data_IF_384498382389
#
_entry.id   IF_384498382389
#
_cell.length_a   1.000
_cell.length_b   1.000
_cell.length_c   1.000
_cell.angle_alpha   90.00
_cell.angle_beta   90.00
_cell.angle_gamma   90.00
#
_symmetry.space_group_name_H-M   'P 1'
#
loop_
_entity.id
_entity.type
_entity.pdbx_description
1 polymer ?
#
# COMPACT_ATOMS: atom_id res chain seq x y z
N UNK A 1 -59.92 -13.56 -4.92
CA UNK A 1 -59.31 -13.00 -3.56
C UNK A 1 -58.04 -14.34 -3.32
N UNK A 2 -57.09 -14.57 -3.66
CA UNK A 2 -56.19 -15.06 -2.67
C UNK A 2 -54.79 -13.92 -2.20
N UNK A 3 -55.17 -14.59 -1.17
CA UNK A 3 -53.41 -13.29 -0.07
C UNK A 3 -53.24 -14.71 0.95
N UNK A 4 -51.92 -14.67 1.00
CA UNK A 4 -50.96 -14.83 2.36
C UNK A 4 -50.19 -16.10 1.91
N UNK A 5 -49.12 -16.31 1.21
CA UNK A 5 -47.75 -16.81 1.11
C UNK A 5 -46.94 -15.70 1.71
N UNK A 6 -46.30 -16.04 2.81
CA UNK A 6 -44.57 -15.54 2.86
C UNK A 6 -43.79 -14.90 1.73
N UNK A 7 -43.40 -13.88 1.90
CA UNK A 7 -42.40 -12.84 1.74
C UNK A 7 -40.87 -13.12 1.89
N UNK A 8 -39.65 -13.20 0.96
CA UNK A 8 -38.94 -12.47 1.78
C UNK A 8 -38.26 -11.61 0.39
N UNK A 9 -37.95 -10.79 1.01
CA UNK A 9 -37.46 -9.10 -0.03
C UNK A 9 -36.47 -9.49 -0.20
N UNK A 10 -35.85 -9.78 -1.81
CA UNK A 10 -34.52 -9.17 -1.86
C UNK A 10 -34.00 -9.53 -3.41
N UNK A 11 -34.68 -8.49 -4.56
CA UNK A 11 -34.60 -8.19 -5.79
C UNK A 11 -32.55 -8.35 -6.26
N UNK A 12 -32.26 -9.59 -6.84
CA UNK A 12 -31.19 -9.49 -7.65
C UNK A 12 -30.71 -8.41 -8.27
N UNK A 13 -29.35 -7.92 -7.95
CA UNK A 13 -28.58 -6.81 -8.61
C UNK A 13 -28.68 -6.43 -9.62
N UNK A 14 -29.21 -5.29 -10.41
CA UNK A 14 -28.77 -5.06 -11.63
C UNK A 14 -27.05 -4.49 -11.74
N UNK A 15 -27.09 -4.83 -13.29
CA UNK A 15 -25.47 -4.52 -13.69
C UNK A 15 -26.07 -3.33 -13.75
N UNK A 16 -25.33 -2.49 -12.88
CA UNK A 16 -24.70 -0.62 -13.10
C UNK A 16 -23.38 -0.74 -14.10
N UNK A 17 -23.42 -0.43 -14.85
CA UNK A 17 -22.34 -0.64 -16.04
C UNK A 17 -21.33 0.40 -15.76
N UNK A 18 -20.31 0.51 -15.32
CA UNK A 18 -18.93 1.42 -14.97
C UNK A 18 -18.99 2.33 -16.46
N UNK A 19 -19.05 3.26 -16.24
CA UNK A 19 -18.72 4.76 -17.12
C UNK A 19 -16.96 4.44 -17.35
N UNK A 20 -16.20 3.98 -18.18
CA UNK A 20 -15.36 3.71 -18.42
C UNK A 20 -14.91 5.10 -19.10
N UNK A 21 -13.93 5.83 -18.73
CA UNK A 21 -13.73 6.98 -20.10
C UNK A 21 -13.07 5.96 -21.15
N UNK A 22 -13.47 5.76 -22.58
CA UNK A 22 -12.84 5.45 -23.38
C UNK A 22 -11.65 5.97 -23.53
N UNK A 23 -10.00 5.58 -24.08
CA UNK A 23 -8.99 6.17 -24.50
C UNK A 23 -9.38 6.46 -25.65
N UNK A 24 -9.64 7.65 -26.02
CA UNK A 24 -9.69 8.70 -26.99
C UNK A 24 -7.90 8.87 -27.82
N UNK A 25 -7.79 7.24 -28.65
CA UNK A 25 -6.63 7.78 -29.88
C UNK A 25 -6.49 8.84 -30.64
N UNK A 26 -5.42 9.50 -30.16
CA UNK A 26 -5.43 10.66 -31.53
C UNK A 26 -5.26 10.01 -32.96
N UNK A 27 -6.05 10.83 -33.31
CA UNK A 27 -6.18 10.97 -35.55
C UNK A 27 -5.15 11.08 -35.74
N UNK A 28 -4.26 11.03 -36.82
CA UNK A 28 -3.31 10.67 -37.26
C UNK A 28 -2.98 12.62 -37.83
N UNK A 29 -4.08 13.04 -37.61
CA UNK A 29 -4.00 14.78 -38.10
C UNK A 29 -3.35 15.76 -36.96
N UNK A 30 -2.92 15.15 -35.67
CA UNK A 30 -2.28 16.07 -34.97
C UNK A 30 -1.11 15.81 -34.47
N UNK A 31 -0.20 15.21 -35.74
CA UNK A 31 1.60 15.14 -35.53
C UNK A 31 1.77 16.46 -36.05
N UNK A 32 1.03 17.57 -36.27
CA UNK A 32 1.64 18.79 -37.05
C UNK A 32 1.90 19.84 -35.95
N UNK A 33 1.68 19.84 -34.70
CA UNK A 33 1.55 20.51 -33.27
C UNK A 33 3.43 20.98 -33.13
N UNK A 34 4.06 21.82 -33.54
CA UNK A 34 5.65 21.45 -32.91
C UNK A 34 5.55 21.49 -31.31
N UNK A 35 3.76 22.09 -30.99
CA UNK A 35 4.39 21.78 -29.41
C UNK A 35 4.64 20.12 -28.32
N UNK A 36 4.34 19.25 -29.60
CA UNK A 36 4.07 18.47 -29.10
C UNK A 36 5.48 17.20 -29.16
N UNK A 37 6.01 18.04 -30.35
CA UNK A 37 7.44 17.49 -30.61
C UNK A 37 8.92 18.57 -29.75
N UNK A 38 8.34 19.28 -28.75
CA UNK A 38 9.18 20.01 -27.68
C UNK A 38 9.16 18.98 -26.33
N UNK A 39 10.14 17.79 -27.08
CA UNK A 39 10.74 16.90 -25.73
C UNK A 39 12.38 17.52 -25.31
N UNK A 40 11.85 19.00 -24.24
CA UNK A 40 12.90 19.68 -24.60
C UNK A 40 12.39 20.51 -22.77
N UNK A 41 12.15 20.03 -22.15
CA UNK A 41 11.21 20.91 -21.03
C UNK A 41 12.33 20.94 -20.14
N UNK A 42 13.72 21.78 -19.80
CA UNK A 42 14.72 21.66 -18.79
C UNK A 42 13.92 22.10 -17.60
N UNK A 43 14.61 20.61 -16.95
CA UNK A 43 14.31 20.04 -15.48
C UNK A 43 14.59 21.79 -14.57
N UNK A 44 13.28 22.10 -14.32
CA UNK A 44 13.24 23.52 -13.31
C UNK A 44 13.93 22.97 -11.94
N UNK A 45 15.37 23.07 -11.38
CA UNK A 45 15.93 22.77 -10.50
C UNK A 45 15.00 23.09 -9.14
N UNK A 46 14.31 24.21 -9.10
CA UNK A 46 13.40 24.67 -8.33
C UNK A 46 11.67 23.76 -7.98
N UNK A 47 11.44 22.56 -8.24
CA UNK A 47 10.67 21.80 -8.04
C UNK A 47 10.82 20.33 -7.69
N UNK A 48 12.45 19.91 -7.62
CA UNK A 48 12.99 18.68 -7.00
C UNK A 48 13.07 18.74 -5.41
N UNK A 49 13.17 19.98 -5.31
CA UNK A 49 13.60 19.96 -3.52
C UNK A 49 12.13 20.04 -2.84
N UNK A 50 11.18 20.35 -3.49
CA UNK A 50 9.64 20.31 -2.74
C UNK A 50 9.13 18.55 -2.48
N UNK A 51 9.48 18.04 -3.46
CA UNK A 51 9.62 16.39 -3.51
C UNK A 51 10.41 16.14 -2.13
N UNK A 52 11.71 16.41 -1.90
CA UNK A 52 13.04 16.00 -0.70
C UNK A 52 12.48 17.08 0.17
N UNK A 53 11.82 17.42 0.49
CA UNK A 53 10.74 18.23 1.34
C UNK A 53 9.95 17.55 1.85
N UNK A 54 8.82 16.95 1.20
CA UNK A 54 7.62 16.16 1.62
C UNK A 54 8.03 15.30 1.95
N UNK A 55 8.79 14.35 1.85
CA UNK A 55 9.76 12.96 2.48
C UNK A 55 10.36 13.20 3.84
N UNK A 56 11.00 14.38 3.68
CA UNK A 56 11.73 14.87 4.90
C UNK A 56 10.45 14.90 5.80
N UNK A 57 9.46 15.69 5.61
CA UNK A 57 8.10 16.00 6.51
C UNK A 57 8.01 13.99 7.02
N UNK A 58 7.70 13.70 5.92
CA UNK A 58 7.33 11.98 6.42
C UNK A 58 7.95 11.04 7.93
N UNK A 59 9.24 11.49 7.88
CA UNK A 59 10.54 10.91 8.52
C UNK A 59 10.45 11.94 9.79
N UNK A 60 9.74 13.26 9.61
CA UNK A 60 9.67 14.11 10.62
C UNK A 60 8.47 13.59 11.56
N UNK A 61 7.29 13.81 10.58
CA UNK A 61 6.01 13.03 11.50
C UNK A 61 6.25 11.70 12.05
N UNK A 62 7.26 10.62 11.47
CA UNK A 62 7.70 9.44 12.01
C UNK A 62 8.74 9.34 13.32
N UNK A 63 9.32 10.20 13.27
CA UNK A 63 10.45 11.11 14.55
C UNK A 63 9.33 11.41 15.89
N UNK A 64 8.76 12.31 15.51
CA UNK A 64 7.20 13.14 16.20
C UNK A 64 7.19 11.54 16.97
N UNK A 65 6.40 11.29 16.34
CA UNK A 65 5.80 9.60 16.71
C UNK A 65 6.39 8.50 17.57
N UNK A 66 7.50 8.35 17.21
CA UNK A 66 8.70 7.52 17.89
C UNK A 66 8.64 8.38 19.20
N UNK A 67 8.93 9.74 19.15
CA UNK A 67 9.13 10.64 20.55
C UNK A 67 8.22 10.16 21.64
N UNK A 68 7.01 10.84 20.65
CA UNK A 68 5.68 10.90 21.65
C UNK A 68 5.48 8.99 22.20
N UNK A 69 5.45 7.81 21.69
CA UNK A 69 5.05 6.59 21.82
C UNK A 69 6.68 6.41 22.93
N UNK A 70 7.54 7.03 22.83
CA UNK A 70 8.66 6.21 23.80
C UNK A 70 8.17 7.34 25.50
N UNK A 71 7.70 8.52 25.02
CA UNK A 71 7.48 9.16 26.01
C UNK A 71 6.34 8.74 26.74
N UNK A 72 5.38 7.69 26.17
CA UNK A 72 4.24 7.45 26.61
C UNK A 72 4.52 6.19 27.62
N UNK A 73 5.98 5.28 26.93
CA UNK A 73 6.02 4.14 27.39
C UNK A 73 6.71 4.28 28.90
N UNK A 74 7.15 5.97 29.58
CA UNK A 74 7.66 6.17 30.19
C UNK A 74 6.42 6.76 31.63
N UNK A 75 5.57 7.28 31.18
CA UNK A 75 4.43 8.04 31.86
C UNK A 75 4.28 6.38 32.78
N UNK A 76 4.07 7.13 34.14
CA UNK A 76 2.86 5.72 34.96
C UNK A 76 1.98 5.53 34.46
N UNK A 77 1.53 4.14 34.08
CA UNK A 77 0.04 3.97 33.74
C UNK A 77 -0.77 4.16 35.15
N UNK A 78 -2.56 4.39 34.50
CA UNK A 78 -3.09 3.97 35.14
C UNK A 78 -3.19 2.44 36.26
N UNK A 79 -3.02 2.35 37.35
CA UNK A 79 -3.50 1.29 38.09
C UNK A 79 -5.00 0.85 38.48
N UNK A 80 -5.42 -0.07 37.98
CA UNK A 80 -6.45 -0.58 38.38
C UNK A 80 -6.56 -1.44 39.53
N UNK A 81 -7.92 -1.28 40.17
CA UNK A 81 -8.08 -2.17 41.69
C UNK A 81 -8.04 -3.38 41.29
N UNK A 82 -7.35 -4.26 42.31
CA UNK A 82 -6.80 -5.49 41.91
C UNK A 82 -7.26 -6.63 43.19
N UNK A 83 -7.30 -7.96 43.31
CA UNK A 83 -7.98 -8.63 44.06
C UNK A 83 -6.34 -9.61 44.93
N UNK A 84 -6.14 -9.69 46.12
CA UNK A 84 -4.80 -10.27 46.37
C UNK A 84 -4.64 -12.02 46.71
N UNK A 85 -6.40 -12.59 46.48
CA UNK A 85 -6.52 -13.75 46.37
C UNK A 85 -6.80 -14.52 44.81
N UNK A 86 -6.49 -13.53 43.93
CA UNK A 86 -6.60 -14.09 42.53
C UNK A 86 -5.20 -14.90 42.01
N UNK A 87 -5.36 -16.17 41.53
CA UNK A 87 -4.56 -16.64 41.06
C UNK A 87 -3.84 -16.18 40.13
N UNK A 88 -4.78 -15.87 38.87
CA UNK A 88 -4.10 -15.44 37.41
C UNK A 88 -3.10 -14.22 37.92
N UNK A 89 -2.76 -13.55 39.01
CA UNK A 89 -1.69 -12.62 39.34
C UNK A 89 -0.58 -12.84 39.98
N UNK A 90 -0.88 -14.34 40.41
CA UNK A 90 0.16 -14.68 41.49
C UNK A 90 1.21 -15.37 41.25
N UNK A 91 1.69 -15.40 40.22
CA UNK A 91 2.88 -16.32 39.26
C UNK A 91 3.93 -15.49 39.89
N UNK A 92 5.38 -15.99 39.90
CA UNK A 92 6.82 -15.42 40.19
C UNK A 92 7.08 -14.33 39.58
N UNK A 93 7.81 -13.50 40.00
CA UNK A 93 8.65 -12.35 38.63
C UNK A 93 9.71 -13.07 38.56
N UNK A 94 9.71 -13.30 36.91
CA UNK A 94 10.40 -13.72 36.02
C UNK A 94 11.62 -12.94 36.10
N UNK A 95 12.89 -12.21 36.87
CA UNK A 95 14.21 -11.52 36.63
C UNK A 95 14.88 -11.60 35.44
N UNK A 96 14.93 -12.82 34.90
CA UNK A 96 15.50 -13.21 33.71
C UNK A 96 14.80 -13.34 32.60
N UNK A 97 14.32 -12.34 31.36
CA UNK A 97 13.58 -12.62 30.53
C UNK A 97 13.80 -13.69 29.45
N UNK A 98 13.25 -14.38 28.56
CA UNK A 98 13.72 -15.40 27.31
C UNK A 98 14.47 -14.59 26.73
N UNK A 99 13.57 -13.34 26.32
CA UNK A 99 13.65 -12.65 25.31
C UNK A 99 13.33 -11.28 26.14
N UNK A 100 14.78 -10.38 26.40
CA UNK A 100 14.79 -9.28 27.07
C UNK A 100 14.25 -8.18 25.76
N UNK A 101 14.09 -6.64 26.06
CA UNK A 101 13.23 -5.80 25.28
C UNK A 101 14.39 -5.33 24.59
N UNK A 102 15.92 -5.55 24.65
CA UNK A 102 16.97 -5.03 23.71
C UNK A 102 17.08 -6.24 22.48
N UNK A 103 17.20 -7.44 22.94
CA UNK A 103 16.79 -8.58 21.90
C UNK A 103 15.36 -8.67 20.74
N UNK A 104 14.39 -7.97 21.94
CA UNK A 104 13.07 -7.67 21.11
C UNK A 104 13.37 -6.30 20.08
N UNK A 105 14.18 -5.43 20.55
CA UNK A 105 14.51 -4.09 19.76
C UNK A 105 15.63 -4.49 18.56
N UNK A 106 16.27 -5.69 18.37
CA UNK A 106 17.51 -5.80 17.69
C UNK A 106 16.89 -6.76 16.66
N UNK A 107 15.76 -7.92 16.77
CA UNK A 107 15.29 -8.43 16.07
C UNK A 107 14.15 -7.86 15.57
N UNK A 108 13.41 -7.16 16.03
CA UNK A 108 12.18 -6.30 15.22
C UNK A 108 12.47 -5.08 14.41
N UNK A 109 13.50 -4.59 14.94
CA UNK A 109 14.22 -3.22 14.40
C UNK A 109 15.07 -3.40 13.60
N UNK A 110 16.30 -3.69 14.32
CA UNK A 110 17.82 -3.43 13.79
C UNK A 110 17.56 -4.75 12.51
N UNK A 111 17.38 -5.75 12.74
CA UNK A 111 17.42 -6.83 11.83
C UNK A 111 16.68 -6.42 10.81
N UNK A 112 15.11 -6.24 10.49
CA UNK A 112 15.06 -5.76 9.55
C UNK A 112 15.43 -4.51 8.78
N UNK A 113 15.88 -3.23 9.34
CA UNK A 113 16.80 -2.39 9.04
C UNK A 113 17.92 -2.78 8.18
N UNK A 114 18.60 -3.82 8.29
CA UNK A 114 19.71 -4.16 7.73
C UNK A 114 19.69 -5.16 6.68
N UNK A 115 18.21 -6.18 6.78
CA UNK A 115 17.70 -7.05 5.84
C UNK A 115 17.97 -6.75 4.79
N UNK A 116 16.37 -5.35 5.18
CA UNK A 116 16.11 -4.75 4.22
C UNK A 116 17.03 -3.98 2.68
N UNK A 117 18.15 -3.19 3.40
CA UNK A 117 18.98 -2.49 3.56
C UNK A 117 19.89 -3.78 2.44
N UNK A 118 20.14 -4.97 2.72
CA UNK A 118 20.65 -5.65 1.99
C UNK A 118 20.26 -6.20 0.71
N UNK A 119 18.40 -6.74 1.11
CA UNK A 119 17.73 -6.60 -0.35
C UNK A 119 17.90 -5.89 -1.56
N UNK A 120 17.69 -4.84 -1.53
CA UNK A 120 17.71 -3.63 -1.97
C UNK A 120 18.56 -3.47 -2.71
N UNK A 121 20.13 -3.62 -1.93
CA UNK A 121 21.46 -3.01 -2.53
C UNK A 121 21.73 -4.55 -3.15
N UNK A 122 21.35 -5.52 -3.06
CA UNK A 122 22.27 -6.57 -3.74
C UNK A 122 21.24 -7.06 -5.11
N UNK A 123 19.86 -7.21 -4.58
CA UNK A 123 18.71 -8.22 -4.89
C UNK A 123 17.80 -7.52 -6.29
N UNK A 124 17.81 -5.77 -5.74
CA UNK A 124 16.94 -4.42 -6.61
C UNK A 124 17.97 -4.01 -7.64
N UNK A 125 17.94 -4.07 -8.70
CA UNK A 125 16.86 -4.54 -10.02
C UNK A 125 17.11 -5.78 -10.34
N UNK A 126 15.87 -6.64 -10.01
CA UNK A 126 16.28 -7.87 -10.70
C UNK A 126 16.53 -8.12 -11.88
N UNK A 127 15.97 -9.35 -12.42
CA UNK A 127 16.14 -9.72 -14.04
C UNK A 127 16.10 -9.15 -14.55
N UNK A 128 14.95 -8.00 -14.09
CA UNK A 128 13.81 -7.41 -15.20
C UNK A 128 14.42 -6.39 -16.39
N UNK A 129 15.57 -5.23 -16.00
CA UNK A 129 15.88 -4.29 -16.53
C UNK A 129 16.81 -4.53 -17.78
N UNK A 130 16.45 -4.51 -18.53
CA UNK A 130 17.03 -4.56 -20.07
C UNK A 130 18.14 -4.32 -20.43
N UNK A 131 19.10 -4.99 -21.07
CA UNK A 131 20.31 -4.82 -20.92
C UNK A 131 20.47 -3.05 -22.06
N UNK A 132 21.68 -2.49 -21.29
CA UNK A 132 22.16 -1.04 -21.66
C UNK A 132 21.40 0.12 -20.88
N UNK A 133 21.22 -0.39 -19.64
CA UNK A 133 20.37 0.35 -18.65
C UNK A 133 21.58 1.25 -17.76
N UNK A 134 21.39 2.33 -18.16
CA UNK A 134 22.76 3.22 -17.01
C UNK A 134 22.85 3.35 -16.20
N UNK A 135 24.01 3.11 -15.14
CA UNK A 135 24.18 2.97 -13.72
C UNK A 135 23.52 3.51 -12.79
N UNK A 136 23.11 4.83 -13.53
CA UNK A 136 22.68 6.04 -12.25
C UNK A 136 21.13 5.61 -12.02
N UNK A 137 20.22 5.02 -13.48
CA UNK A 137 18.73 4.79 -13.31
C UNK A 137 18.95 3.38 -11.82
N UNK A 138 19.72 2.67 -12.39
CA UNK A 138 19.51 1.43 -11.34
C UNK A 138 19.51 1.54 -10.08
N UNK A 139 20.60 2.85 -9.49
CA UNK A 139 21.20 3.26 -8.09
C UNK A 139 19.75 4.15 -7.63
N UNK A 140 19.31 5.08 -8.39
CA UNK A 140 17.84 5.68 -8.29
C UNK A 140 17.01 4.30 -7.69
N UNK A 141 17.01 3.61 -8.44
CA UNK A 141 15.79 2.65 -7.93
C UNK A 141 16.51 1.61 -7.01
N UNK A 142 17.95 1.41 -7.15
CA UNK A 142 17.58 0.55 -5.69
C UNK A 142 17.75 1.65 -3.73
N UNK A 143 18.28 2.86 -4.51
CA UNK A 143 17.69 4.07 -3.42
C UNK A 143 16.40 4.12 -2.56
N UNK A 144 15.42 4.52 -3.98
CA UNK A 144 14.05 4.24 -4.18
C UNK A 144 13.32 3.11 -3.02
N UNK A 145 13.63 2.65 -3.34
CA UNK A 145 13.35 1.00 -2.79
C UNK A 145 13.55 0.70 -1.46
N UNK A 146 14.48 0.75 -1.11
CA UNK A 146 15.20 1.27 0.44
C UNK A 146 14.68 2.16 1.14
N UNK A 147 14.32 3.38 0.72
CA UNK A 147 13.52 4.41 1.22
C UNK A 147 12.26 4.18 1.31
N UNK A 148 11.59 3.80 0.61
CA UNK A 148 10.07 3.08 0.47
C UNK A 148 9.95 1.78 1.69
N UNK A 149 10.99 1.30 1.63
CA UNK A 149 11.13 -0.16 2.15
C UNK A 149 11.04 0.46 4.14
N UNK A 150 12.08 1.70 4.34
CA UNK A 150 12.49 2.33 5.46
C UNK A 150 11.18 2.81 6.07
N UNK A 151 10.54 3.55 5.23
CA UNK A 151 9.23 4.44 5.59
C UNK A 151 8.84 3.36 6.20
N UNK A 152 8.10 2.78 5.33
CA UNK A 152 6.95 1.15 6.29
C UNK A 152 6.75 0.53 6.86
N UNK A 153 8.50 0.00 7.06
CA UNK A 153 9.12 -0.53 8.33
C UNK A 153 8.63 0.60 9.42
N UNK A 154 9.06 1.70 9.59
CA UNK A 154 9.10 2.83 10.31
C UNK A 154 8.09 3.30 10.67
N UNK A 155 6.72 2.80 9.92
CA UNK A 155 5.26 3.45 10.26
C UNK A 155 4.72 2.42 10.89
N UNK A 156 5.36 1.01 10.01
CA UNK A 156 4.70 -0.44 11.24
C UNK A 156 4.56 -0.07 12.07
N UNK A 157 5.78 0.13 13.03
CA UNK A 157 6.51 0.33 14.55
C UNK A 157 6.39 0.91 14.93
N UNK A 158 6.25 2.10 14.26
CA UNK A 158 5.96 3.21 15.31
C UNK A 158 4.44 3.73 15.54
N UNK A 159 3.63 3.34 15.03
CA UNK A 159 2.15 3.21 14.82
C UNK A 159 2.18 2.09 15.41
N UNK A 160 2.66 1.45 15.64
CA UNK A 160 2.46 0.26 16.85
C UNK A 160 2.64 0.18 18.66
N UNK A 161 3.79 1.25 18.03
CA UNK A 161 4.20 1.83 19.70
C UNK A 161 3.13 2.95 20.05
N UNK A 162 2.55 3.59 19.47
CA UNK A 162 1.86 4.42 20.24
C UNK A 162 0.59 4.38 20.33
N UNK A 163 -0.05 3.02 19.70
CA UNK A 163 -0.92 2.29 20.03
C UNK A 163 -0.94 1.39 21.37
N UNK A 164 0.08 0.47 21.35
CA UNK A 164 0.47 -0.24 22.61
C UNK A 164 1.10 0.47 23.91
N UNK A 165 1.43 1.59 23.76
CA UNK A 165 2.06 2.23 24.71
C UNK A 165 0.67 3.03 25.57
N UNK A 166 0.15 3.65 23.94
CA UNK A 166 -1.44 3.88 24.66
C UNK A 166 -2.22 3.54 25.81
N UNK A 167 -2.56 2.23 25.28
CA UNK A 167 -3.42 1.40 25.39
C UNK A 167 -2.91 0.94 27.00
N UNK A 168 -1.66 0.66 26.91
CA UNK A 168 -1.00 -0.19 28.29
C UNK A 168 -1.10 1.26 29.72
N UNK A 169 -1.20 2.27 29.22
CA UNK A 169 -1.29 3.83 30.47
C UNK A 169 -2.80 3.79 30.48
N UNK A 170 -3.32 3.47 29.21
CA UNK A 170 -5.05 3.65 30.02
C UNK A 170 -5.51 2.94 30.77
N UNK A 171 -5.31 1.04 30.56
CA UNK A 171 -6.10 0.23 30.57
C UNK A 171 -5.39 -0.22 32.50
N UNK A 172 -4.11 0.00 32.31
CA UNK A 172 -3.27 -0.63 33.65
C UNK A 172 -3.65 -1.89 34.38
N UNK A 173 -3.59 -2.62 33.61
CA UNK A 173 -4.14 -4.34 33.68
C UNK A 173 -2.74 -4.59 34.40
N UNK A 174 -2.69 -5.26 35.12
CA UNK A 174 -1.76 -6.48 36.26
C UNK A 174 -1.87 -7.71 35.44
N UNK A 175 -0.18 -7.82 36.03
CA UNK A 175 0.50 -8.88 34.84
C UNK A 175 0.31 -10.11 35.58
N UNK A 176 0.31 -11.58 35.16
CA UNK A 176 0.77 -12.56 35.69
C UNK A 176 1.11 -12.61 37.30
N UNK A 177 2.01 -11.76 37.14
CA UNK A 177 3.22 -11.42 38.45
C UNK A 177 3.04 -10.37 38.70
N UNK A 178 2.41 -9.92 39.24
CA UNK A 178 1.86 -8.50 40.01
C UNK A 178 2.42 -8.42 41.29
N UNK A 179 1.69 -9.56 42.35
CA UNK A 179 1.68 -9.94 43.60
C UNK A 179 3.23 -9.92 43.79
N UNK A 180 3.93 -10.57 43.24
CA UNK A 180 5.35 -11.05 43.28
C UNK A 180 5.99 -9.24 43.85
N UNK A 181 5.92 -8.90 42.95
CA UNK A 181 6.59 -7.37 42.14
C UNK A 181 5.71 -6.60 43.47
N UNK A 182 4.70 -6.74 43.90
CA UNK A 182 4.08 -5.89 44.26
C UNK A 182 4.40 -6.03 45.82
N UNK A 183 4.24 -6.81 46.57
CA UNK A 183 4.94 -7.27 47.79
C UNK A 183 3.70 -6.84 48.86
N UNK A 184 2.46 -7.11 48.88
CA UNK A 184 1.37 -6.33 49.16
C UNK A 184 1.70 -6.29 51.03
N UNK A 185 1.12 -5.56 51.19
CA UNK A 185 1.30 -4.67 52.96
C UNK A 185 -0.66 -5.82 53.57
N UNK A 186 -0.07 -7.22 53.99
CA UNK A 186 -0.75 -7.92 54.48
C UNK A 186 -1.41 -7.63 55.86
N UNK A 187 -0.60 -6.27 56.57
CA UNK A 187 -1.30 -6.21 58.03
C UNK A 187 -2.41 -4.51 58.12
N UNK A 188 -2.04 -4.03 57.09
CA UNK A 188 -2.88 -2.86 56.87
C UNK A 188 -4.00 -2.83 55.44
N UNK A 189 -4.43 -4.05 55.03
CA UNK A 189 -5.39 -4.30 53.75
C UNK A 189 -6.51 -3.00 54.65
N UNK A 190 -7.14 -3.09 55.43
CA UNK A 190 -7.97 -2.24 55.64
C UNK A 190 -8.21 -1.09 55.04
N UNK A 191 -6.48 -0.43 54.96
CA UNK A 191 -6.67 1.04 54.77
C UNK A 191 -6.12 1.17 53.14
N UNK A 192 -6.36 0.15 51.86
CA UNK A 192 -6.42 0.36 51.08
C UNK A 192 -7.69 -0.68 50.33
N UNK A 193 -8.36 -0.37 50.51
CA UNK A 193 -9.66 -1.08 50.20
C UNK A 193 -10.40 -0.38 48.97
N UNK A 194 -10.32 -0.61 47.48
CA UNK A 194 -10.68 0.28 46.06
C UNK A 194 -12.22 -0.36 46.44
N UNK A 195 -12.71 -1.42 46.46
CA UNK A 195 -14.64 -1.99 46.28
C UNK A 195 -14.44 -3.26 46.53
N UNK A 196 -15.65 -3.46 47.08
CA UNK A 196 -15.88 -5.65 46.86
C UNK A 196 -17.47 -5.51 47.42
N UNK A 197 -17.66 -6.73 47.59
CA UNK A 197 -18.75 -7.20 48.56
C UNK A 197 -19.03 -6.67 49.73
N UNK A 198 -19.90 -5.71 49.96
CA UNK A 198 -20.39 -5.12 51.58
C UNK A 198 -20.64 -6.21 52.34
N UNK A 199 -20.04 -6.36 53.47
CA UNK A 199 -20.33 -7.20 54.62
C UNK A 199 -19.62 -8.66 54.67
N UNK A 200 -18.58 -8.86 53.38
CA UNK A 200 -18.22 -10.20 53.34
C UNK A 200 -17.07 -9.98 54.81
N UNK A 201 -16.99 -10.85 55.42
CA UNK A 201 -16.39 -11.40 56.57
C UNK A 201 -14.36 -11.97 56.39
N UNK A 202 -14.31 -12.30 54.83
CA UNK A 202 -13.29 -12.52 54.43
C UNK A 202 -12.98 -11.91 53.44
N UNK A 203 -11.72 -11.82 53.38
CA UNK A 203 -10.66 -10.76 52.58
C UNK A 203 -11.40 -11.79 50.68
N UNK A 204 -12.59 -12.09 50.70
CA UNK A 204 -12.91 -12.89 49.46
C UNK A 204 -13.79 -11.80 48.65
N UNK A 205 -13.25 -11.15 47.70
CA UNK A 205 -14.25 -10.61 46.50
C UNK A 205 -13.87 -9.20 47.00
N UNK A 206 -12.45 -8.58 48.10
CA UNK A 206 -12.17 -7.56 48.63
C UNK A 206 -11.45 -7.04 46.88
N UNK A 207 -11.48 -5.55 46.35
CA UNK A 207 -10.52 -5.23 45.29
C UNK A 207 -9.53 -3.98 46.22
N UNK A 208 -8.35 -3.79 46.04
CA UNK A 208 -7.33 -3.12 46.70
C UNK A 208 -6.37 -2.13 45.51
N UNK A 209 -6.51 -0.96 45.99
CA UNK A 209 -5.17 -0.39 45.35
C UNK A 209 -4.14 -0.42 45.42
N UNK A 210 -3.29 -0.21 44.17
CA UNK A 210 -2.01 -0.24 44.18
C UNK A 210 -0.79 0.35 44.97
N UNK A 211 -1.93 1.25 46.03
CA UNK A 211 -0.94 1.56 47.53
C UNK A 211 -0.40 0.61 48.23
N UNK A 212 -1.43 -0.43 48.26
CA UNK A 212 -0.82 -1.68 49.21
C UNK A 212 0.65 -2.29 48.86
N UNK A 213 1.15 -1.70 47.69
CA UNK A 213 2.44 -2.89 47.35
C UNK A 213 3.82 -1.99 48.07
N UNK A 214 4.38 -2.57 48.55
CA UNK A 214 5.08 -1.73 49.72
C UNK A 214 6.73 -2.13 49.05
N UNK A 215 6.86 -2.34 47.63
CA UNK A 215 7.96 -2.34 46.66
C UNK A 215 8.76 -0.94 46.41
N UNK A 216 9.71 -0.49 46.64
CA UNK A 216 10.48 0.63 46.43
C UNK A 216 10.49 0.92 45.48
N UNK A 217 10.64 0.30 44.48
CA UNK A 217 11.12 0.73 43.05
C UNK A 217 9.80 0.92 42.27
N UNK A 218 9.49 2.09 41.83
CA UNK A 218 8.42 2.54 40.68
C UNK A 218 8.16 1.89 39.37
N UNK A 219 9.71 1.91 38.99
CA UNK A 219 9.64 0.77 37.59
C UNK A 219 9.34 -0.22 37.83
N UNK A 220 9.37 -1.41 38.71
CA UNK A 220 8.92 -3.01 38.68
C UNK A 220 7.60 -2.77 39.02
N UNK A 221 6.97 -1.73 39.68
CA UNK A 221 5.75 -1.79 39.85
C UNK A 221 4.84 -1.15 38.87
N UNK A 222 5.56 -0.18 38.42
CA UNK A 222 4.78 0.20 36.79
C UNK A 222 4.49 -0.70 35.70
N UNK A 223 5.76 -1.08 35.63
CA UNK A 223 5.73 -2.42 34.50
C UNK A 223 4.69 -3.49 35.40
N UNK A 224 4.20 -3.79 36.34
CA UNK A 224 3.35 -4.53 36.68
C UNK A 224 1.85 -4.11 36.69
N UNK A 225 2.07 -3.20 36.02
CA UNK A 225 0.27 -2.57 35.83
C UNK A 225 0.44 -2.75 34.36
N UNK A 226 1.38 -2.46 33.61
CA UNK A 226 1.33 -2.82 31.87
C UNK A 226 1.22 -4.10 30.91
N UNK A 227 -0.05 -4.89 31.57
CA UNK A 227 0.10 -5.95 31.28
C UNK A 227 -0.28 -5.87 29.57
N UNK A 228 -1.84 -5.15 29.66
CA UNK A 228 -2.54 -5.13 28.59
C UNK A 228 -2.15 -4.00 27.38
N UNK A 229 -2.21 -3.86 26.31
CA UNK A 229 -1.88 -5.33 25.46
C UNK A 229 -0.30 -5.40 25.22
N UNK A 230 0.52 -6.44 24.97
CA UNK A 230 1.95 -7.18 24.82
C UNK A 230 2.77 -6.14 24.19
N UNK A 231 3.62 -5.76 24.74
CA UNK A 231 4.82 -4.55 23.71
C UNK A 231 5.38 -5.60 23.01
N UNK A 232 6.16 -6.28 23.66
CA UNK A 232 7.32 -7.13 22.82
C UNK A 232 6.66 -7.96 21.48
N UNK A 233 5.10 -8.92 22.01
CA UNK A 233 4.36 -9.92 20.84
C UNK A 233 3.84 -8.12 19.51
N UNK A 234 3.47 -6.99 20.09
CA UNK A 234 3.37 -6.18 18.81
C UNK A 234 4.37 -5.56 18.23
N UNK A 235 5.17 -5.09 18.67
CA UNK A 235 6.58 -4.57 18.21
C UNK A 235 7.07 -5.54 17.49
N UNK A 236 7.16 -7.48 17.95
CA UNK A 236 7.78 -8.05 16.94
C UNK A 236 6.81 -8.71 15.74
N UNK A 237 5.64 -8.89 15.78
CA UNK A 237 4.45 -8.71 14.78
C UNK A 237 5.14 -7.16 14.11
N UNK A 238 4.69 -6.36 14.57
CA UNK A 238 5.00 -5.32 13.61
C UNK A 238 6.18 -5.14 12.48
N UNK A 239 7.24 -5.56 13.40
CA UNK A 239 8.42 -5.36 12.63
C UNK A 239 9.35 -6.78 11.65
N UNK A 240 8.65 -8.57 12.21
CA UNK A 240 9.25 -9.22 11.73
C UNK A 240 8.14 -9.91 10.52
N UNK A 241 6.98 -9.04 11.01
CA UNK A 241 5.72 -9.84 9.62
C UNK A 241 5.49 -8.27 8.71
N UNK A 242 6.30 -7.30 8.51
CA UNK A 242 6.77 -6.17 7.33
C UNK A 242 7.82 -6.74 6.65
N UNK A 243 8.65 -7.32 7.33
CA UNK A 243 10.29 -7.65 6.95
C UNK A 243 9.94 -9.00 6.01
N UNK A 244 8.73 -9.97 6.48
CA UNK A 244 7.99 -11.04 6.05
C UNK A 244 7.51 -10.85 4.90
N UNK A 245 6.24 -9.87 4.90
CA UNK A 245 5.94 -9.52 3.48
C UNK A 245 6.62 -8.36 2.59
N UNK A 246 7.71 -8.01 2.85
CA UNK A 246 9.13 -7.25 2.11
C UNK A 246 9.76 -8.50 1.37
N UNK A 247 10.11 -9.31 2.13
CA UNK A 247 10.52 -10.88 1.35
C UNK A 247 9.91 -11.52 0.41
N UNK A 248 8.79 -11.52 0.67
CA UNK A 248 7.68 -12.07 0.14
C UNK A 248 7.48 -11.15 -1.41
N UNK A 249 7.66 -10.08 -1.18
CA UNK A 249 7.39 -9.11 -2.34
C UNK A 249 8.77 -8.99 -2.70
N UNK A 250 9.75 -8.95 -2.70
CA UNK A 250 10.62 -8.74 -3.75
C UNK A 250 10.87 -9.90 -3.77
N UNK A 251 10.79 -11.35 -3.45
CA UNK A 251 11.15 -12.67 -4.58
C UNK A 251 9.88 -13.18 -5.11
N UNK A 252 9.05 -12.13 -5.46
CA UNK A 252 7.87 -12.67 -5.82
C UNK A 252 7.37 -14.31 -5.20
N UNK A 253 7.18 -14.27 -3.94
CA UNK A 253 6.44 -15.40 -2.99
C UNK A 253 4.90 -15.14 -3.49
N UNK A 254 4.11 -15.10 -4.04
CA UNK A 254 2.69 -14.86 -4.33
C UNK A 254 2.36 -16.55 -3.91
N UNK A 255 0.80 -16.01 -3.56
CA UNK A 255 -0.09 -17.51 -3.86
C UNK A 255 -0.56 -17.03 -5.22
N UNK A 256 -0.58 -18.15 -6.51
CA UNK A 256 -0.91 -17.96 -7.72
C UNK A 256 -1.96 -17.41 -7.43
N UNK A 257 -2.27 -16.42 -8.48
CA UNK A 257 -3.44 -15.25 -8.28
C UNK A 257 -3.92 -15.17 -9.62
N UNK A 258 -4.97 -15.27 -10.30
CA UNK A 258 -5.45 -15.54 -12.14
C UNK A 258 -6.05 -14.16 -12.21
N UNK A 259 -5.60 -13.34 -12.93
CA UNK A 259 -6.38 -11.85 -13.39
C UNK A 259 -7.77 -12.79 -13.88
N UNK A 260 -8.91 -12.11 -13.44
CA UNK A 260 -9.89 -12.60 -14.41
C UNK A 260 -10.27 -12.19 -15.62
N UNK A 261 -9.69 -12.83 -16.78
CA UNK A 261 -9.45 -12.82 -17.70
C UNK A 261 -10.47 -13.84 -18.63
N UNK A 262 -11.66 -13.01 -18.99
CA UNK A 262 -12.84 -13.69 -19.94
C UNK A 262 -12.16 -15.42 -20.24
N UNK A 263 -13.36 -15.97 -19.04
CA UNK A 263 -13.83 -17.58 -18.79
C UNK A 263 -13.43 -18.29 -20.34
N UNK A 264 -12.86 -19.23 -20.50
CA UNK A 264 -13.07 -20.08 -21.23
C UNK A 264 -12.48 -21.57 -20.74
N UNK A 265 -13.31 -22.77 -21.22
CA UNK A 265 -13.67 -23.77 -20.03
C UNK A 265 -11.95 -24.75 -20.80
N UNK A 266 -10.63 -24.03 -22.01
CA UNK A 266 -9.95 -24.49 -22.82
C UNK A 266 -8.86 -23.87 -21.46
N UNK A 267 -9.00 -22.55 -20.87
CA UNK A 267 -8.00 -22.38 -19.95
C UNK A 267 -7.86 -22.78 -18.51
N UNK A 268 -8.57 -23.64 -18.25
CA UNK A 268 -8.72 -24.62 -16.88
C UNK A 268 -7.89 -25.84 -17.33
N UNK A 269 -7.98 -26.11 -18.19
CA UNK A 269 -7.51 -27.63 -18.73
C UNK A 269 -6.39 -28.39 -18.40
N UNK A 270 -6.33 -29.71 -17.89
CA UNK A 270 -5.00 -29.84 -17.91
C UNK A 270 -4.38 -30.25 -19.03
N UNK A 271 -4.43 -30.07 -20.55
CA UNK A 271 -4.32 -29.85 -21.61
C UNK A 271 -4.46 -29.23 -22.74
N UNK A 272 -4.50 -28.15 -22.69
CA UNK A 272 -5.00 -27.31 -23.12
C UNK A 272 -4.77 -27.23 -24.57
N UNK A 273 -3.55 -27.73 -25.22
CA UNK A 273 -3.32 -28.40 -26.77
C UNK A 273 -4.48 -29.53 -26.77
N UNK A 274 -4.50 -30.01 -26.12
CA UNK A 274 -6.07 -31.40 -26.35
C UNK A 274 -7.12 -31.22 -26.14
N UNK A 275 -8.00 -29.53 -25.26
CA UNK A 275 -8.89 -29.36 -25.53
C UNK A 275 -9.49 -28.70 -26.67
N UNK A 276 -10.35 -29.60 -27.27
CA UNK A 276 -11.01 -29.44 -28.83
C UNK A 276 -11.80 -28.06 -28.93
N UNK A 277 -11.32 -27.05 -28.82
CA UNK A 277 -12.14 -25.75 -29.01
C UNK A 277 -13.43 -26.12 -30.15
N UNK A 278 -14.42 -26.70 -29.10
CA UNK A 278 -15.32 -26.00 -30.34
C UNK A 278 -15.81 -24.84 -30.74
N UNK A 279 -15.64 -24.30 -32.54
CA UNK A 279 -15.64 -22.62 -32.70
C UNK A 279 -16.72 -22.13 -32.07
N UNK A 280 -16.30 -21.47 -31.28
CA UNK A 280 -17.52 -20.34 -30.84
C UNK A 280 -17.60 -19.40 -31.88
N UNK A 281 -18.77 -20.00 -32.44
CA UNK A 281 -19.77 -19.64 -33.34
C UNK A 281 -19.72 -17.48 -33.09
N UNK A 282 -19.14 -16.91 -32.35
CA UNK A 282 -19.46 -15.67 -31.60
C UNK A 282 -18.03 -14.95 -32.03
N UNK A 283 -17.46 -15.14 -33.24
CA UNK A 283 -16.49 -14.14 -33.71
C UNK A 283 -16.54 -13.68 -35.37
N UNK A 284 -17.94 -14.58 -35.97
CA UNK A 284 -18.13 -14.21 -37.43
C UNK A 284 -19.02 -12.98 -37.54
N UNK A 285 -19.58 -12.61 -36.71
CA UNK A 285 -20.21 -11.08 -36.82
C UNK A 285 -19.56 -10.14 -37.23
N UNK A 286 -18.89 -9.78 -36.67
CA UNK A 286 -18.06 -8.60 -36.86
C UNK A 286 -17.26 -8.13 -37.83
N UNK A 287 -16.92 -9.31 -38.61
CA UNK A 287 -15.64 -9.46 -39.98
C UNK A 287 -16.25 -9.09 -41.17
N UNK A 288 -17.84 -9.11 -40.95
CA UNK A 288 -18.41 -8.66 -42.51
C UNK A 288 -18.80 -7.83 -42.86
N UNK A 289 -18.29 -6.56 -41.84
CA UNK A 289 -18.86 -5.21 -42.55
C UNK A 289 -17.31 -4.42 -42.23
N UNK A 290 -16.20 -4.53 -42.57
CA UNK A 290 -15.19 -4.35 -43.70
C UNK A 290 -14.83 -4.27 -45.19
N UNK A 291 -15.59 -3.72 -45.85
CA UNK A 291 -15.04 -3.88 -47.12
C UNK A 291 -13.77 -4.36 -47.62
N UNK A 292 -14.00 -4.89 -48.71
CA UNK A 292 -12.74 -5.08 -49.99
C UNK A 292 -11.58 -4.47 -49.60
N UNK A 293 -10.49 -5.34 -49.09
CA UNK A 293 -9.30 -5.38 -49.02
C UNK A 293 -8.57 -6.13 -47.78
N UNK A 294 -8.92 -7.35 -47.49
CA UNK A 294 -7.92 -8.41 -46.80
C UNK A 294 -7.20 -9.65 -47.65
N UNK A 295 -6.03 -9.60 -47.94
CA UNK A 295 -5.68 -10.34 -48.31
C UNK A 295 -6.16 -12.13 -47.32
N UNK A 296 -6.43 -13.14 -48.35
CA UNK A 296 -6.28 -14.02 -47.57
C UNK A 296 -5.08 -14.30 -46.70
N UNK A 297 -5.77 -14.30 -45.76
CA UNK A 297 -4.99 -15.31 -44.24
C UNK A 297 -4.99 -16.57 -44.51
N UNK A 298 -3.64 -17.09 -44.79
CA UNK A 298 -3.81 -18.37 -44.91
C UNK A 298 -4.11 -19.58 -43.33
N UNK A 299 -5.27 -20.01 -43.69
CA UNK A 299 -5.66 -20.82 -42.86
C UNK A 299 -5.68 -21.49 -41.67
N UNK A 300 -3.97 -21.79 -42.15
CA UNK A 300 -3.12 -22.41 -41.93
C UNK A 300 -2.62 -22.13 -40.83
N UNK A 301 -1.92 -20.52 -40.72
CA UNK A 301 -1.67 -19.40 -40.14
C UNK A 301 -2.76 -18.96 -38.86
N UNK A 302 -4.04 -18.61 -39.24
CA UNK A 302 -5.21 -18.61 -38.21
C UNK A 302 -5.00 -19.85 -37.09
N UNK A 303 -5.19 -20.88 -38.09
CA UNK A 303 -5.20 -21.87 -36.61
C UNK A 303 -3.85 -22.25 -35.72
N UNK A 304 -2.77 -21.12 -36.42
CA UNK A 304 -1.64 -21.33 -35.46
C UNK A 304 -1.48 -19.86 -34.15
N UNK A 305 -2.36 -19.38 -35.00
CA UNK A 305 -3.03 -18.01 -34.20
C UNK A 305 -3.65 -18.18 -32.99
N UNK A 306 -4.71 -18.65 -33.79
CA UNK A 306 -5.55 -19.37 -32.53
C UNK A 306 -5.17 -20.42 -31.43
N UNK A 307 -3.93 -21.44 -31.96
CA UNK A 307 -3.44 -22.29 -31.40
C UNK A 307 -2.81 -21.88 -29.96
N UNK A 308 -1.61 -20.68 -30.68
CA UNK A 308 -1.10 -19.95 -30.12
C UNK A 308 -1.49 -18.99 -29.08
N UNK A 309 -2.33 -18.61 -29.07
CA UNK A 309 -3.83 -17.63 -28.28
C UNK A 309 -3.92 -18.39 -27.22
N UNK A 310 -4.71 -19.68 -27.59
CA UNK A 310 -4.91 -20.53 -26.64
C UNK A 310 -3.62 -21.37 -25.59
N UNK A 311 -2.48 -21.35 -25.98
CA UNK A 311 -1.71 -21.94 -25.00
C UNK A 311 -0.86 -20.06 -24.45
N UNK A 312 -1.39 -19.35 -24.68
CA UNK A 312 -0.67 -18.22 -24.26
C UNK A 312 -1.49 -17.78 -22.87
N UNK A 313 -2.72 -18.26 -23.21
CA UNK A 313 -3.78 -17.95 -22.29
C UNK A 313 -4.18 -19.03 -21.23
N UNK A 314 -3.88 -20.05 -21.51
CA UNK A 314 -3.32 -21.79 -20.20
C UNK A 314 -3.23 -20.66 -18.90
N UNK A 315 -3.77 -20.77 -18.18
CA UNK A 315 -4.11 -20.61 -16.77
C UNK A 315 -3.01 -21.04 -16.00
N UNK A 316 -2.34 -22.45 -16.68
CA UNK A 316 -1.25 -23.36 -15.61
C UNK A 316 0.17 -22.47 -16.05
N UNK A 317 -0.14 -21.96 -17.46
CA UNK A 317 1.07 -20.93 -17.43
C UNK A 317 1.99 -19.63 -17.64
N UNK A 318 0.54 -19.41 -16.22
CA UNK A 318 1.06 -18.39 -16.16
C UNK A 318 1.26 -17.84 -14.69
N UNK A 319 1.39 -18.78 -14.06
CA UNK A 319 1.65 -18.85 -12.45
C UNK A 319 2.11 -20.33 -11.95
N UNK A 320 3.66 -19.99 -11.09
CA UNK A 320 3.81 -21.44 -10.77
C UNK A 320 4.05 -21.47 -9.37
N UNK A 321 4.36 -22.21 -8.20
CA UNK A 321 4.31 -22.35 -7.19
C UNK A 321 5.87 -21.59 -7.23
N UNK A 322 6.33 -20.60 -5.81
CA UNK A 322 8.01 -20.23 -5.62
C UNK A 322 8.12 -21.74 -5.24
N UNK A 323 9.83 -21.83 -5.29
CA UNK A 323 10.66 -22.46 -4.57
C UNK A 323 10.77 -22.58 -3.27
N UNK A 324 10.39 -23.72 -2.44
CA UNK A 324 10.09 -24.06 -1.04
C UNK A 324 11.25 -22.99 -0.08
N UNK A 325 12.58 -23.32 -0.13
CA UNK A 325 13.71 -22.61 0.38
C UNK A 325 13.40 -20.78 0.15
N UNK A 326 12.75 -20.28 -0.66
CA UNK A 326 12.33 -18.98 -0.94
C UNK A 326 11.07 -18.55 -0.11
N UNK A 327 10.23 -19.69 0.40
CA UNK A 327 9.04 -19.67 1.47
C UNK A 327 9.67 -19.61 3.00
N UNK A 328 10.39 -20.63 2.50
CA UNK A 328 11.19 -20.70 4.08
C UNK A 328 11.73 -19.33 4.37
N UNK A 329 12.87 -18.70 3.93
CA UNK A 329 13.19 -17.39 4.41
C UNK A 329 11.90 -16.16 4.51
N UNK A 330 11.48 -16.71 3.35
CA UNK A 330 10.00 -15.13 3.76
C UNK A 330 9.18 -15.55 5.27
N UNK A 331 9.09 -16.97 5.38
CA UNK A 331 8.43 -17.40 6.74
C UNK A 331 8.96 -17.55 8.07
N UNK A 332 10.48 -17.12 7.57
CA UNK A 332 11.35 -17.23 9.37
C UNK A 332 11.19 -15.86 10.10
N UNK A 333 10.70 -14.65 9.49
CA UNK A 333 10.73 -13.65 10.52
C UNK A 333 9.43 -14.02 11.18
N UNK A 334 8.26 -13.96 10.83
CA UNK A 334 6.66 -14.51 10.84
C UNK A 334 7.17 -15.27 12.30
N UNK A 335 7.67 -16.21 11.93
CA UNK A 335 7.81 -17.51 13.17
C UNK A 335 8.83 -16.99 14.33
N UNK A 336 9.62 -15.92 14.24
CA UNK A 336 10.55 -15.07 14.63
C UNK A 336 9.38 -14.54 15.91
N UNK A 337 8.78 -14.17 14.78
CA UNK A 337 7.73 -12.99 15.82
C UNK A 337 6.89 -13.75 16.80
N UNK A 338 6.61 -15.07 16.36
CA UNK A 338 6.03 -15.88 17.23
C UNK A 338 6.50 -16.49 17.96
N UNK A 339 7.62 -16.78 18.18
CA UNK A 339 8.05 -17.32 19.23
C UNK A 339 8.72 -15.96 20.61
N UNK A 340 9.13 -14.80 19.75
CA UNK A 340 8.89 -13.70 20.67
C UNK A 340 7.65 -13.55 21.57
N UNK A 341 6.67 -13.41 20.76
CA UNK A 341 5.19 -13.49 21.65
C UNK A 341 4.86 -14.60 22.41
N UNK A 342 5.04 -15.68 22.07
CA UNK A 342 5.21 -17.12 23.11
C UNK A 342 5.86 -17.36 24.11
N UNK A 343 7.34 -16.68 24.14
CA UNK A 343 8.11 -16.13 25.80
C UNK A 343 7.63 -15.82 26.72
N UNK A 344 6.56 -14.69 25.92
CA UNK A 344 5.73 -13.29 27.11
C UNK A 344 4.69 -14.65 27.98
N UNK A 345 4.30 -15.79 27.90
CA UNK A 345 3.52 -16.95 28.30
C UNK A 345 4.65 -17.37 29.27
N UNK A 346 5.63 -17.78 28.65
CA UNK A 346 6.68 -18.91 29.11
C UNK A 346 7.41 -18.02 30.44
N UNK A 347 7.39 -16.78 30.47
CA UNK A 347 7.92 -16.15 31.29
C UNK A 347 7.06 -15.66 32.20
N UNK A 348 5.87 -16.01 32.53
CA UNK A 348 4.72 -15.64 33.37
C UNK A 348 4.22 -13.89 32.67
N UNK A 349 4.96 -12.92 31.74
CA UNK A 349 4.87 -11.95 31.81
C UNK A 349 3.40 -11.11 31.13
N UNK A 350 2.65 -12.42 30.56
CA UNK A 350 1.12 -11.72 30.27
C UNK A 350 0.31 -13.16 29.78
N UNK A 351 -0.76 -12.41 29.96
CA UNK A 351 -2.14 -13.19 29.83
C UNK A 351 -2.25 -13.12 28.37
N UNK A 352 -2.52 -14.93 28.05
CA UNK A 352 -2.72 -15.18 26.49
C UNK A 352 -3.59 -14.24 25.33
N UNK A 353 -4.61 -13.39 25.83
CA UNK A 353 -5.16 -12.55 25.45
C UNK A 353 -4.39 -11.25 24.93
N UNK A 354 -3.52 -10.93 26.04
CA UNK A 354 -2.49 -10.21 25.90
C UNK A 354 -1.52 -10.25 24.96
N UNK A 355 -1.14 -11.03 24.66
CA UNK A 355 -0.04 -11.51 23.50
C UNK A 355 -1.13 -11.52 22.28
N UNK A 356 -2.04 -12.27 22.48
CA UNK A 356 -2.87 -12.06 21.04
C UNK A 356 -3.36 -11.01 20.45
N UNK A 357 -3.59 -10.03 21.49
CA UNK A 357 -4.73 -8.68 20.54
C UNK A 357 -2.87 -7.80 20.61
N UNK A 358 -1.83 -7.61 21.48
CA UNK A 358 -0.48 -7.72 20.83
C UNK A 358 0.13 -7.70 19.49
N UNK A 359 0.04 -9.04 19.26
CA UNK A 359 0.01 -9.64 18.17
C UNK A 359 -0.22 -8.91 16.80
N UNK A 360 -1.78 -9.18 17.36
CA UNK A 360 -3.03 -8.67 15.79
C UNK A 360 -3.13 -6.88 15.46
N UNK A 361 -3.11 -6.18 16.92
CA UNK A 361 -2.32 -4.91 16.84
C UNK A 361 -1.19 -4.82 15.64
N UNK A 362 0.54 -5.07 15.72
CA UNK A 362 1.23 -5.40 14.91
C UNK A 362 1.33 -6.41 13.83
N UNK A 363 0.46 -7.35 13.57
CA UNK A 363 0.19 -7.51 12.37
C UNK A 363 -0.45 -6.82 11.29
N UNK A 364 -1.35 -5.64 11.79
CA UNK A 364 -2.52 -4.75 11.03
C UNK A 364 -1.51 -3.69 10.82
N UNK A 365 -0.95 -3.04 11.99
CA UNK A 365 0.02 -2.58 11.42
C UNK A 365 1.12 -2.41 10.24
N UNK A 366 1.54 -3.31 10.34
CA UNK A 366 2.51 -3.90 9.07
C UNK A 366 1.84 -4.31 7.58
N UNK A 367 0.98 -5.33 7.98
CA UNK A 367 -0.08 -5.10 6.56
C UNK A 367 -0.59 -3.64 6.03
N UNK A 368 -0.89 -2.39 7.07
CA UNK A 368 -1.04 -1.22 6.70
C UNK A 368 -0.28 -0.83 5.87
N UNK A 369 1.14 -0.83 6.90
CA UNK A 369 1.92 -0.11 6.09
C UNK A 369 2.90 -0.82 4.95
N UNK A 370 2.76 -1.72 4.89
CA UNK A 370 3.55 -2.59 3.72
C UNK A 370 2.14 -1.83 2.37
N UNK A 371 1.37 -1.97 2.44
CA UNK A 371 0.21 -1.58 1.50
C UNK A 371 0.18 -0.09 1.00
N UNK A 372 0.63 0.60 2.24
CA UNK A 372 0.60 2.08 1.96
C UNK A 372 1.97 2.41 1.05
N UNK A 373 3.24 1.89 1.04
CA UNK A 373 4.10 2.17 0.19
C UNK A 373 4.55 1.26 -0.93
N UNK A 374 3.98 -0.26 -0.63
CA UNK A 374 4.02 -1.41 -1.77
C UNK A 374 2.81 -1.92 -2.36
N UNK A 375 2.93 -1.97 -3.86
CA UNK A 375 2.05 -3.25 -4.47
C UNK A 375 1.63 -4.12 -3.91
N UNK A 376 -0.08 -4.46 -4.03
CA UNK A 376 -0.34 -6.01 -3.46
C UNK A 376 1.00 -6.88 -3.83
N UNK A 377 0.71 -7.86 -2.95
CA UNK A 377 1.91 -9.26 -3.24
C UNK A 377 0.96 -9.54 -4.64
N UNK A 378 0.11 -9.82 -4.40
CA UNK A 378 -1.18 -10.49 -5.32
C UNK A 378 -0.84 -10.07 -7.14
N UNK A 379 -0.67 -8.31 -7.02
CA UNK A 379 -0.92 -7.71 -8.39
C UNK A 379 0.71 -7.23 -8.71
N UNK A 380 1.12 -6.82 -8.07
CA UNK A 380 2.79 -6.63 -7.97
C UNK A 380 4.29 -7.22 -8.30
N UNK A 381 4.59 -6.94 -9.49
CA UNK A 381 6.12 -7.34 -9.63
C UNK A 381 6.80 -7.11 -7.80
N UNK A 382 6.37 -6.89 -7.00
CA UNK A 382 6.71 -6.23 -5.88
C UNK A 382 7.80 -5.53 -5.75
N UNK A 383 7.34 -4.23 -6.30
CA UNK A 383 8.02 -3.38 -6.29
C UNK A 383 7.11 -1.90 -5.57
N UNK A 384 8.04 -0.68 -4.77
CA UNK A 384 6.85 0.30 -4.04
C UNK A 384 6.22 1.20 -4.77
N UNK A 385 5.42 2.46 -4.64
CA UNK A 385 5.13 3.21 -5.41
C UNK A 385 5.66 3.83 -5.52
N UNK A 386 5.65 4.46 -6.81
CA UNK A 386 6.36 5.70 -7.97
C UNK A 386 6.12 6.98 -6.63
N UNK A 387 7.32 7.63 -6.89
CA UNK A 387 7.43 9.28 -6.46
C UNK A 387 6.11 10.07 -6.72
N UNK A 388 5.95 10.99 -5.72
CA UNK A 388 4.51 12.22 -5.19
C UNK A 388 5.14 12.92 -6.50
N UNK A 389 4.10 13.36 -7.09
CA UNK A 389 4.03 14.57 -8.23
C UNK A 389 4.22 16.19 -7.35
N UNK A 390 5.11 17.05 -7.97
CA UNK A 390 5.66 18.10 -7.34
C UNK A 390 4.65 18.68 -6.84
N UNK A 391 3.37 19.27 -7.56
CA UNK A 391 2.40 20.08 -6.98
C UNK A 391 1.25 19.29 -5.95
N UNK A 392 1.55 18.05 -5.92
CA UNK A 392 0.45 17.35 -4.86
C UNK A 392 1.43 16.64 -3.51
N UNK A 393 3.21 17.45 -3.63
CA UNK A 393 3.94 16.51 -2.50
C UNK A 393 3.79 16.45 -1.18
N UNK A 394 2.83 17.65 -0.68
CA UNK A 394 2.68 17.74 0.37
C UNK A 394 0.47 17.35 0.32
N UNK A 395 0.02 17.66 -0.34
CA UNK A 395 -1.14 17.50 -0.53
C UNK A 395 -1.99 17.12 -1.56
N UNK A 396 -2.23 16.51 -1.65
CA UNK A 396 -3.48 16.04 -3.48
C UNK A 396 -4.54 17.04 -3.38
N UNK A 397 -5.77 17.50 -2.35
CA UNK A 397 -7.00 18.19 -2.77
C UNK A 397 -7.34 17.16 -2.72
N UNK A 398 -8.94 17.08 -1.87
CA UNK A 398 -9.93 16.17 -1.89
C UNK A 398 -10.66 16.03 -3.71
N UNK A 399 -10.67 15.28 -3.76
CA UNK A 399 -10.92 14.87 -5.42
C UNK A 399 -9.85 13.95 -6.26
N UNK A 400 -8.60 14.57 -5.89
CA UNK A 400 -7.13 13.98 -6.56
C UNK A 400 -7.22 12.47 -5.97
N UNK A 401 -7.54 11.69 -7.89
CA UNK A 401 -7.38 10.41 -7.75
C UNK A 401 -6.55 10.12 -7.20
N UNK A 402 -4.88 10.33 -6.84
CA UNK A 402 -3.44 10.18 -7.26
C UNK A 402 -2.67 11.19 -6.59
N UNK A 403 -1.68 10.65 -5.88
CA UNK A 403 -0.55 11.68 -5.55
C UNK A 403 0.37 11.40 -6.40
N UNK A 404 0.48 10.55 -7.57
CA UNK A 404 1.24 9.94 -8.70
C UNK A 404 1.37 11.51 -9.89
N UNK A 405 0.09 11.40 -10.21
CA UNK A 405 -0.05 12.65 -11.45
C UNK A 405 -0.54 14.08 -10.96
N UNK A 406 0.43 14.88 -12.11
CA UNK A 406 -0.10 16.04 -12.23
C UNK A 406 -1.83 16.60 -11.78
N UNK A 407 -1.68 18.08 -11.83
CA UNK A 407 -3.19 18.49 -11.46
C UNK A 407 -3.66 18.60 -12.84
N UNK A 408 -2.88 19.15 -13.87
CA UNK A 408 -3.18 19.97 -14.60
C UNK A 408 -3.55 19.31 -15.96
N UNK A 409 -2.94 18.28 -16.24
CA UNK A 409 -3.32 17.19 -17.51
C UNK A 409 -4.00 15.92 -17.52
N UNK A 410 -4.22 15.34 -16.59
CA UNK A 410 -4.49 13.71 -16.89
C UNK A 410 -3.30 13.22 -17.73
N UNK A 411 -2.49 14.23 -18.32
CA UNK A 411 -1.01 13.19 -19.06
C UNK A 411 -0.13 12.28 -17.60
N UNK A 412 -0.38 11.18 -17.92
CA UNK A 412 1.29 10.40 -17.41
C UNK A 412 2.22 10.76 -17.89
N UNK A 413 3.24 11.19 -16.53
CA UNK A 413 4.29 11.38 -16.83
C UNK A 413 5.23 10.34 -17.25
N UNK A 414 4.89 10.52 -18.85
CA UNK A 414 6.44 9.67 -19.90
C UNK A 414 7.38 10.09 -19.19
N UNK A 415 7.95 10.24 -18.16
CA UNK A 415 9.14 10.92 -18.08
C UNK A 415 9.85 10.14 -16.69
N UNK A 416 9.60 8.98 -16.37
CA UNK A 416 10.10 7.83 -16.04
C UNK A 416 11.45 7.69 -16.59
N UNK A 417 12.25 7.76 -16.47
CA UNK A 417 13.24 7.54 -17.61
C UNK A 417 13.31 5.39 -17.70
N UNK A 418 12.71 5.13 -16.55
CA UNK A 418 12.46 3.33 -16.48
C UNK A 418 11.35 2.75 -17.15
N UNK A 419 10.31 3.84 -17.47
CA UNK A 419 9.30 3.47 -18.53
C UNK A 419 9.35 3.88 -20.11
N UNK A 420 9.88 5.04 -20.32
CA UNK A 420 10.45 5.42 -21.33
C UNK A 420 11.09 4.54 -21.94
N UNK A 421 11.96 3.59 -21.45
CA UNK A 421 12.79 2.93 -21.78
C UNK A 421 12.08 1.47 -22.40
N UNK A 422 10.70 0.91 -21.58
CA UNK A 422 10.20 0.45 -22.04
C UNK A 422 9.05 0.95 -23.15
N UNK A 423 8.87 2.01 -23.18
CA UNK A 423 8.15 3.05 -24.87
C UNK A 423 8.84 2.83 -25.89
N UNK A 424 10.57 3.00 -25.68
CA UNK A 424 11.17 3.24 -26.52
C UNK A 424 11.47 1.75 -27.69
N UNK A 425 11.27 0.33 -26.78
CA UNK A 425 11.51 -0.86 -27.25
C UNK A 425 10.43 -1.20 -27.66
N UNK A 426 8.62 -0.73 -27.12
CA UNK A 426 8.18 -1.32 -27.83
C UNK A 426 7.81 -0.24 -29.30
N UNK A 427 7.90 1.05 -29.55
CA UNK A 427 8.34 1.81 -31.06
C UNK A 427 9.25 0.71 -31.75
N UNK A 428 10.65 0.14 -31.20
CA UNK A 428 11.32 -0.59 -31.98
C UNK A 428 10.84 -1.71 -32.46
N UNK A 429 9.57 -2.79 -32.29
CA UNK A 429 8.98 -3.59 -31.91
C UNK A 429 8.42 -3.58 -33.87
N UNK A 430 8.29 -2.34 -33.73
CA UNK A 430 7.67 -2.48 -35.30
C UNK A 430 8.43 -2.14 -36.17
N UNK A 431 9.02 -2.75 -36.84
CA UNK A 431 9.80 -2.05 -38.60
C UNK A 431 8.62 -1.17 -39.38
N UNK A 432 8.51 0.13 -39.04
CA UNK A 432 8.71 1.23 -40.20
C UNK A 432 9.27 0.73 -41.57
N UNK A 433 8.91 0.13 -42.92
CA UNK A 433 9.32 -0.37 -44.30
C UNK A 433 9.14 1.38 -44.51
N UNK A 434 10.34 2.24 -44.60
CA UNK A 434 10.95 3.09 -45.39
C UNK A 434 10.58 2.93 -46.83
N UNK A 435 10.06 2.98 -47.39
CA UNK A 435 9.78 2.69 -49.25
C UNK A 435 10.26 4.02 -49.53
N UNK A 436 11.18 3.31 -50.37
CA UNK A 436 11.85 4.12 -50.99
C UNK A 436 11.39 4.75 -52.69
N UNK A 437 10.64 5.95 -52.77
CA UNK A 437 10.29 5.63 -54.19
C UNK A 437 10.87 6.78 -55.33
N UNK A 438 11.94 6.58 -56.16
CA UNK A 438 12.77 7.27 -57.15
C UNK A 438 11.61 8.37 -57.78
N UNK A 439 11.95 9.02 -58.30
CA UNK A 439 12.35 9.52 -60.10
C UNK A 439 10.53 10.81 -60.24
N UNK A 440 10.75 11.94 -60.79
CA UNK A 440 10.68 12.48 -61.92
C UNK A 440 9.49 13.53 -61.86
N UNK A 441 9.84 14.76 -62.61
CA UNK A 441 9.20 15.32 -63.13
C UNK A 441 8.51 16.86 -62.64
N UNK A 442 9.29 18.12 -62.97
CA UNK A 442 9.27 19.51 -63.73
C UNK A 442 8.05 19.75 -63.20
N UNK A 443 8.20 21.30 -62.94
CA UNK A 443 7.02 22.53 -63.20
C UNK A 443 7.45 23.48 -62.43
N UNK A 444 7.96 24.72 -63.24
CA UNK A 444 8.74 26.13 -62.52
C UNK A 444 7.20 27.29 -62.30
N UNK A 445 8.20 28.17 -61.29
CA UNK A 445 7.67 29.58 -61.48
C UNK A 445 6.72 29.88 -60.36
N UNK A 446 6.91 31.41 -59.83
CA UNK A 446 6.29 32.53 -59.41
C UNK A 446 5.85 33.03 -57.55
N UNK A 447 6.90 32.85 -56.81
CA UNK A 447 6.14 34.26 -56.43
C UNK A 447 6.08 35.78 -56.86
N UNK A 448 4.78 36.03 -55.80
CA UNK A 448 5.00 36.83 -54.74
C UNK A 448 3.60 37.20 -54.08
N UNK A 449 3.17 37.66 -53.28
CA UNK A 449 2.33 38.52 -52.94
C UNK A 449 2.02 38.57 -51.31
N UNK A 450 2.37 39.67 -50.08
CA UNK A 450 2.21 39.98 -49.30
C UNK A 450 0.68 40.55 -48.60
N UNK A 451 -0.07 40.58 -48.20
CA UNK A 451 -1.12 41.35 -47.21
C UNK A 451 -1.33 41.22 -45.79
N UNK A 452 -1.02 42.28 -45.40
CA UNK A 452 -1.11 42.75 -43.69
C UNK A 452 -2.90 43.09 -43.65
N UNK A 453 -3.71 42.89 -42.72
CA UNK A 453 -4.00 43.61 -41.59
C UNK A 453 -5.53 44.12 -41.94
N UNK A 454 -6.16 44.92 -41.29
CA UNK A 454 -6.31 45.78 -40.32
C UNK A 454 -7.22 45.55 -38.78
N UNK A 455 -6.43 46.06 -37.80
CA UNK A 455 -7.25 46.15 -36.49
C UNK A 455 -7.71 47.44 -37.05
N UNK A 456 -9.26 47.67 -36.50
CA UNK A 456 -9.27 49.21 -36.15
C UNK A 456 -10.26 49.22 -34.35
N UNK A 457 -9.90 49.90 -33.36
CA UNK A 457 -9.97 50.32 -32.13
C UNK A 457 -10.96 51.76 -32.39
N UNK A 458 -12.04 51.84 -31.48
CA UNK A 458 -12.02 52.79 -31.18
C UNK A 458 -12.91 54.82 -31.58
N UNK A 459 -14.06 54.88 -30.68
CA UNK A 459 -14.74 56.24 -30.48
C UNK A 459 -16.31 56.47 -31.65
N UNK A 460 -17.28 56.40 -30.91
CA UNK A 460 -17.62 57.83 -30.68
C UNK A 460 -19.04 57.89 -29.96
N UNK A 461 -18.98 58.84 -28.54
CA UNK A 461 -19.78 59.39 -27.88
C UNK A 461 -20.86 60.42 -28.58
N UNK A 462 -21.99 60.33 -28.38
CA UNK A 462 -22.83 61.83 -28.09
C UNK A 462 -23.90 61.98 -29.24
N UNK A 463 -25.13 61.91 -28.81
CA UNK A 463 -26.33 63.03 -29.19
C UNK A 463 -27.77 62.53 -28.67
N UNK A 464 -28.78 62.84 -28.34
CA UNK A 464 -28.59 64.51 -27.40
C UNK A 464 -30.55 63.49 -27.53
N UNK A 465 -31.21 64.09 -25.97
CA UNK A 465 -32.38 64.92 -25.77
C UNK A 465 -33.71 64.58 -27.22
N UNK A 466 -34.63 63.53 -26.54
CA UNK A 466 -36.24 63.93 -26.03
C UNK A 466 -37.41 63.39 -25.85
N UNK A 467 -37.71 64.01 -24.89
CA UNK A 467 -38.87 64.05 -23.46
C UNK A 467 -40.39 62.96 -24.28
N UNK A 468 -41.24 62.91 -23.22
CA UNK A 468 -42.55 62.92 -23.11
C UNK A 468 -43.57 62.15 -23.19
N UNK A 469 -44.40 61.38 -22.43
CA UNK A 469 -45.62 60.87 -22.02
C UNK A 469 -45.90 59.69 -22.70
N UNK A 470 -46.54 58.73 -22.11
CA UNK A 470 -47.05 58.57 -20.62
C UNK A 470 -48.38 57.65 -20.90
N UNK A 471 -48.48 56.54 -20.17
CA UNK A 471 -49.90 56.48 -19.39
C UNK A 471 -50.47 54.80 -20.00
N UNK A 472 -50.72 54.33 -19.63
CA UNK A 472 -52.23 53.21 -18.63
C UNK A 472 -52.01 52.24 -19.98
N UNK A 473 -52.84 50.79 -19.44
CA UNK A 473 -53.56 50.13 -18.39
C UNK A 473 -53.38 48.85 -18.95
N UNK A 474 -53.73 47.96 -18.19
CA UNK A 474 -54.42 48.03 -16.77
C UNK A 474 -53.74 46.44 -15.79
#
# INVERSE_FOLDING_TARGET
MPDESVVPLIPPFSNRASIRPTPSYPTHANMDDPRLAGGGGGRKKGKAWVLALSYAFDWFILVVGGVVGYIMGHVSPNMRPFSLQNPDISFPFTVKETVPVWIAVVASVIAPIIIIAFICLIFVPGATVPPGTPKELIWKRKLWELHMGWLGLGLSVIATWLITNGMKNMFGKPRPDLLDRCQPDLANIALHIAGGIANSTNTEGVLVYASICTNTDKYILDDGFRSYPSGHSSSAAAGLIYLSLFIASKFAITIPFFAPAGYTDAAFAAFPSRTRAGVTKTESYELQNRGASASPVDPALQKQLAYHGQTVLAVRRQAAAPPLYLLFIAVLPFFGAVFIASSRWFDFRHHGFDILFGFLIGTVTAVFAFRYYHLPISQGAGWAWGPRSTDKAFWGGVGSYSYATDRTLGVYRGGDEEEALDAVERADSFPYRRDTATGTGIGTGQTPSVRKSPTVEDEREQEQDTAYRGGSRS
#
